data_IF_484339781698
#
_entry.id   IF_484339781698
#
_cell.length_a   1.000
_cell.length_b   1.000
_cell.length_c   1.000
_cell.angle_alpha   90.00
_cell.angle_beta   90.00
_cell.angle_gamma   90.00
#
_symmetry.space_group_name_H-M   'P 1'
#
loop_
_entity.id
_entity.type
_entity.pdbx_description
1 polymer ?
#
# COMPACT_ATOMS: atom_id res chain seq x y z
N UNK A 1 -18.01 3.82 -3.45
CA UNK A 1 -16.54 3.88 -3.55
C UNK A 1 -15.96 2.71 -2.63
N UNK A 2 -15.24 1.85 -3.42
CA UNK A 2 -14.69 0.84 -2.48
C UNK A 2 -13.36 0.86 -2.16
N UNK A 3 -13.14 0.51 -1.01
CA UNK A 3 -11.87 0.36 -0.37
C UNK A 3 -11.74 -0.45 0.05
N UNK A 4 -10.38 -1.40 -0.15
CA UNK A 4 -9.73 -2.31 0.46
C UNK A 4 -8.23 -1.95 0.73
N UNK A 5 -8.68 -2.71 2.14
CA UNK A 5 -7.90 -2.53 3.46
C UNK A 5 -6.91 -4.02 3.58
N UNK A 6 -5.71 -3.92 3.16
CA UNK A 6 -5.12 -5.33 3.32
C UNK A 6 -3.96 -5.03 4.65
N UNK A 7 -3.74 -5.98 5.60
CA UNK A 7 -3.31 -5.76 7.00
C UNK A 7 -2.18 -6.98 6.67
N UNK A 8 -1.08 -6.62 7.06
CA UNK A 8 0.51 -7.54 6.82
C UNK A 8 0.88 -7.46 8.29
N UNK A 9 0.49 -7.25 9.39
CA UNK A 9 0.73 -7.97 10.52
C UNK A 9 0.28 -9.70 11.09
N UNK A 10 0.63 -9.91 12.10
CA UNK A 10 0.08 -11.01 12.54
C UNK A 10 -1.18 -11.01 13.17
N UNK A 11 -1.91 -10.44 13.16
CA UNK A 11 -3.29 -10.27 13.99
C UNK A 11 -3.04 -10.11 15.55
N UNK A 12 -2.29 -10.07 16.32
CA UNK A 12 -2.05 -10.19 17.66
C UNK A 12 -3.39 -9.33 18.26
N UNK A 13 -3.50 -9.64 19.47
CA UNK A 13 -4.91 -9.04 19.79
C UNK A 13 -4.81 -7.49 20.52
N UNK A 14 -3.39 -7.21 20.56
CA UNK A 14 -2.62 -6.04 21.04
C UNK A 14 -1.66 -5.37 20.02
N UNK A 15 -2.11 -5.54 18.66
CA UNK A 15 -1.36 -5.17 17.56
C UNK A 15 -2.05 -3.34 17.13
N UNK A 16 -0.90 -2.63 16.94
CA UNK A 16 -1.30 -1.22 17.38
C UNK A 16 -1.99 -0.90 15.69
N UNK A 17 -2.22 -1.43 14.54
CA UNK A 17 -2.20 -1.20 13.18
C UNK A 17 -3.31 -1.65 13.32
N UNK A 18 -3.99 -2.94 13.93
CA UNK A 18 -5.46 -3.43 14.16
C UNK A 18 -6.41 -2.11 14.88
N UNK A 19 -6.56 -1.70 15.92
CA UNK A 19 -6.82 -0.02 16.48
C UNK A 19 -7.02 0.78 15.54
N UNK A 20 -5.69 1.22 14.75
CA UNK A 20 -5.77 2.47 13.65
C UNK A 20 -6.69 1.69 12.19
N UNK A 21 -6.12 0.68 12.12
CA UNK A 21 -7.37 -0.01 10.77
C UNK A 21 -9.12 0.48 11.49
N UNK A 22 -9.30 0.20 12.38
CA UNK A 22 -10.71 0.26 13.00
C UNK A 22 -11.23 1.25 13.08
N UNK A 23 -10.59 2.28 13.45
CA UNK A 23 -11.03 3.52 13.71
C UNK A 23 -11.10 4.46 12.30
N UNK A 24 -10.33 4.46 11.33
CA UNK A 24 -10.27 4.58 10.01
C UNK A 24 -11.26 3.52 9.24
N UNK A 25 -12.14 2.80 9.76
CA UNK A 25 -12.98 2.03 9.23
C UNK A 25 -14.17 2.88 9.12
N UNK A 26 -14.27 2.82 11.03
CA UNK A 26 -15.30 3.48 11.41
C UNK A 26 -15.52 4.95 10.65
N UNK A 27 -14.75 5.99 10.63
CA UNK A 27 -14.76 6.81 9.97
C UNK A 27 -15.32 6.54 8.27
N UNK A 28 -14.32 5.95 7.53
CA UNK A 28 -15.47 5.71 6.53
C UNK A 28 -16.52 4.96 6.38
N UNK A 29 -16.52 4.44 7.13
CA UNK A 29 -18.52 4.00 7.07
C UNK A 29 -19.25 5.23 7.56
N UNK A 30 -19.37 5.66 8.64
CA UNK A 30 -19.68 7.03 8.74
C UNK A 30 -19.77 7.95 6.97
N UNK A 31 -18.53 7.89 6.32
CA UNK A 31 -18.75 8.86 4.99
C UNK A 31 -19.39 7.85 3.55
N UNK A 32 -20.28 6.73 4.39
CA UNK A 32 -20.87 6.23 3.26
C UNK A 32 -20.03 5.51 2.27
N UNK A 33 -18.25 4.77 2.52
CA UNK A 33 -17.47 4.10 1.75
C UNK A 33 -17.71 2.59 2.22
N UNK A 34 -18.18 2.01 1.38
CA UNK A 34 -17.44 0.25 0.99
C UNK A 34 -16.53 0.01 1.39
N UNK A 35 -15.97 -0.72 2.89
CA UNK A 35 -14.66 -1.07 3.12
C UNK A 35 -14.48 -2.81 3.17
N UNK A 36 -13.75 -3.25 2.56
CA UNK A 36 -12.71 -4.55 2.39
C UNK A 36 -11.73 -4.93 3.46
N UNK A 37 -11.71 -5.90 4.51
CA UNK A 37 -10.39 -6.03 4.66
C UNK A 37 -9.91 -7.16 4.34
N UNK A 38 -9.08 -7.95 3.95
CA UNK A 38 -8.35 -8.91 4.00
C UNK A 38 -6.61 -8.98 4.93
N UNK A 39 -7.10 -10.15 5.98
CA UNK A 39 -6.05 -10.21 6.91
C UNK A 39 -5.06 -11.29 5.69
N UNK A 40 -3.72 -10.90 5.69
CA UNK A 40 -2.98 -12.01 4.86
C UNK A 40 -2.38 -12.71 5.68
N UNK A 41 -2.32 -12.46 6.89
CA UNK A 41 -1.61 -13.64 7.95
C UNK A 41 -3.01 -14.92 7.72
N UNK A 42 -4.15 -14.71 7.67
CA UNK A 42 -5.16 -15.65 7.76
C UNK A 42 -5.19 -16.26 6.27
N UNK A 43 -5.39 -15.15 5.57
CA UNK A 43 -5.64 -15.40 4.19
C UNK A 43 -4.17 -16.25 3.24
N UNK A 44 -3.18 -16.66 4.08
CA UNK A 44 -1.79 -16.84 3.50
C UNK A 44 -1.81 -17.85 2.20
N UNK A 45 -2.85 -18.49 2.07
CA UNK A 45 -2.96 -19.85 1.41
C UNK A 45 -3.59 -19.31 0.15
N UNK A 46 -3.69 -18.07 0.13
CA UNK A 46 -4.39 -17.29 -0.93
C UNK A 46 -4.08 -15.93 -1.30
N UNK A 47 -2.77 -15.41 -0.68
CA UNK A 47 -2.59 -13.97 -1.05
C UNK A 47 -2.62 -13.66 -2.63
N UNK A 48 -2.28 -14.91 -3.20
CA UNK A 48 -1.46 -14.61 -4.88
C UNK A 48 -2.76 -13.99 -5.39
N UNK A 49 -3.96 -14.67 -4.84
CA UNK A 49 -5.25 -14.48 -5.67
C UNK A 49 -6.20 -13.00 -5.22
N UNK A 50 -5.61 -12.95 -4.09
CA UNK A 50 -5.93 -11.35 -3.34
C UNK A 50 -5.66 -10.32 -4.29
N UNK A 51 -4.49 -10.70 -4.88
CA UNK A 51 -3.85 -9.17 -6.16
C UNK A 51 -4.85 -8.95 -7.12
N UNK A 52 -6.16 -9.71 -7.53
CA UNK A 52 -7.10 -9.44 -8.22
C UNK A 52 -8.21 -8.48 -7.87
N UNK A 53 -8.35 -8.66 -6.17
CA UNK A 53 -8.95 -7.65 -5.53
C UNK A 53 -8.68 -6.37 -5.62
N UNK A 54 -7.61 -6.04 -6.18
CA UNK A 54 -7.50 -4.38 -6.32
C UNK A 54 -7.89 -4.13 -6.84
N UNK A 55 -7.46 -4.78 -8.17
CA UNK A 55 -8.21 -3.84 -9.70
C UNK A 55 -10.03 -3.50 -9.25
N UNK A 56 -10.30 -3.89 -8.37
CA UNK A 56 -11.97 -3.95 -8.07
C UNK A 56 -12.20 -2.65 -7.37
N UNK A 57 -11.14 -2.11 -6.38
CA UNK A 57 -11.24 -1.26 -5.50
C UNK A 57 -10.63 0.48 -6.41
N UNK A 58 -11.81 1.66 -5.63
CA UNK A 58 -11.21 2.83 -5.80
C UNK A 58 -10.10 3.37 -5.45
N UNK A 59 -9.81 2.61 -4.26
CA UNK A 59 -8.34 2.71 -3.37
C UNK A 59 -8.33 1.88 -2.55
N UNK A 60 -6.48 1.58 -2.11
CA UNK A 60 -6.00 0.44 -1.27
C UNK A 60 -5.19 1.05 -0.04
N UNK A 61 -5.59 0.72 0.95
CA UNK A 61 -4.63 1.12 2.49
C UNK A 61 -4.06 -0.14 2.34
N UNK A 62 -2.86 -0.21 2.78
CA UNK A 62 -1.69 -0.88 2.84
C UNK A 62 -0.93 -0.74 4.82
N UNK A 63 -1.99 -1.60 5.18
CA UNK A 63 -1.40 -1.32 6.64
C UNK A 63 -0.72 -2.75 7.35
N UNK A 64 0.59 -2.26 8.16
CA UNK A 64 1.00 -3.40 8.35
C UNK A 64 2.18 -2.95 9.46
N UNK A 65 2.18 -3.82 10.81
CA UNK A 65 3.30 -3.63 11.49
C UNK A 65 4.50 -3.73 11.82
N UNK A 66 5.08 -2.88 12.13
CA UNK A 66 6.67 -3.13 11.71
C UNK A 66 7.49 -4.07 12.66
N UNK A 67 8.00 -5.54 11.85
CA UNK A 67 8.37 -6.59 12.26
C UNK A 67 10.10 -6.74 11.69
N UNK A 68 10.90 -6.56 12.57
CA UNK A 68 12.48 -6.79 12.01
C UNK A 68 12.57 -5.66 10.93
N UNK A 69 12.24 -4.37 11.56
CA UNK A 69 12.97 -2.90 10.14
C UNK A 69 11.99 -3.22 8.89
N UNK A 70 10.97 -4.35 8.98
CA UNK A 70 10.38 -4.22 7.48
C UNK A 70 9.05 -4.61 7.66
N UNK A 71 8.20 -4.49 6.61
CA UNK A 71 6.80 -4.75 6.43
C UNK A 71 5.84 -6.29 6.31
N UNK A 72 7.01 -6.97 7.13
CA UNK A 72 6.68 -8.73 7.29
C UNK A 72 6.38 -9.18 6.04
N UNK A 73 6.48 -10.41 6.03
CA UNK A 73 6.46 -11.48 4.65
C UNK A 73 5.55 -11.35 3.90
N UNK A 74 4.55 -11.65 4.57
CA UNK A 74 2.89 -11.35 3.68
C UNK A 74 2.72 -10.25 3.09
N UNK A 75 3.33 -9.08 3.45
CA UNK A 75 2.78 -7.78 2.80
C UNK A 75 3.76 -8.05 1.49
N UNK A 76 5.16 -8.35 1.94
CA UNK A 76 6.06 -8.45 0.73
C UNK A 76 5.37 -10.09 -0.16
N UNK A 77 5.03 -10.94 0.07
CA UNK A 77 4.23 -11.59 -0.37
C UNK A 77 3.28 -11.05 -1.32
N UNK A 78 2.28 -10.70 -0.91
CA UNK A 78 1.11 -9.60 -1.46
C UNK A 78 1.57 -8.63 -2.72
N UNK A 79 2.78 -7.58 -1.84
CA UNK A 79 3.21 -7.00 -3.18
C UNK A 79 3.79 -7.72 -4.65
N UNK A 80 4.37 -8.79 -4.10
CA UNK A 80 4.82 -9.51 -5.32
C UNK A 80 3.86 -10.20 -6.10
N UNK A 81 2.44 -10.57 -5.68
CA UNK A 81 1.80 -11.25 -6.10
C UNK A 81 0.81 -9.88 -7.24
N UNK A 82 0.54 -9.08 -6.69
CA UNK A 82 0.02 -7.51 -7.28
C UNK A 82 1.61 -7.44 -8.71
N UNK A 83 2.74 -7.28 -8.75
CA UNK A 83 3.40 -7.43 -9.43
C UNK A 83 3.41 -7.97 -10.62
N UNK A 84 3.04 -9.64 -10.11
CA UNK A 84 2.94 -11.07 -10.97
C UNK A 84 1.80 -11.05 -11.67
N UNK A 85 0.64 -11.00 -11.18
CA UNK A 85 -0.75 -11.30 -11.39
C UNK A 85 -1.68 -10.48 -11.14
N UNK A 86 -1.47 -8.79 -11.29
CA UNK A 86 -2.36 -7.91 -11.47
C UNK A 86 -2.46 -7.02 -12.79
N UNK A 87 -3.47 -6.77 -13.66
CA UNK A 87 -3.60 -5.77 -14.59
C UNK A 87 -3.06 -4.17 -14.93
N UNK A 88 -1.62 -4.37 -14.84
CA UNK A 88 -1.00 -3.16 -14.49
C UNK A 88 -1.56 -1.88 -15.09
N UNK A 89 -2.74 -1.83 -16.05
CA UNK A 89 -3.29 -0.88 -16.65
C UNK A 89 -4.71 -0.30 -15.70
N UNK A 90 -5.06 -1.17 -15.01
CA UNK A 90 -6.02 -0.86 -14.23
C UNK A 90 -5.23 -0.71 -12.53
N UNK A 91 -4.50 -0.67 -12.40
CA UNK A 91 -3.47 0.30 -11.10
C UNK A 91 -2.96 1.27 -11.20
N UNK A 92 -2.74 1.58 -12.78
CA UNK A 92 -2.42 3.40 -13.07
C UNK A 92 -2.90 4.70 -12.11
N UNK A 93 -4.40 3.72 -11.76
CA UNK A 93 -4.68 5.26 -11.37
C UNK A 93 -5.14 5.12 -9.61
N UNK A 94 -5.26 4.14 -9.74
CA UNK A 94 -5.19 3.37 -7.88
C UNK A 94 -4.20 4.47 -7.29
N UNK A 95 -5.06 4.57 -6.31
CA UNK A 95 -4.03 5.52 -5.07
C UNK A 95 -3.69 4.27 -4.02
N UNK A 96 -2.81 4.36 -3.22
CA UNK A 96 -2.17 3.34 -1.88
C UNK A 96 -1.88 4.26 -1.19
N UNK A 97 -2.88 4.36 0.15
CA UNK A 97 -2.22 5.07 1.69
C UNK A 97 -1.73 3.82 2.79
N UNK A 98 -0.68 4.70 2.67
CA UNK A 98 0.23 3.21 3.40
C UNK A 98 -0.20 3.86 5.24
N UNK A 99 -0.57 2.56 5.69
CA UNK A 99 -0.59 2.76 7.36
C UNK A 99 0.40 1.79 8.03
N UNK A 100 1.26 2.20 8.95
CA UNK A 100 2.17 1.97 9.67
C UNK A 100 2.83 1.93 11.25
N UNK A 101 2.50 1.43 11.73
CA UNK A 101 2.71 1.22 13.19
C UNK A 101 4.22 0.28 13.82
N UNK A 102 5.00 1.46 14.59
CA UNK A 102 5.93 0.15 15.24
C UNK A 102 6.14 0.06 16.65
N UNK A 103 6.15 -0.63 17.03
CA UNK A 103 6.79 -0.64 18.43
C UNK A 103 7.94 -0.56 18.93
N UNK A 104 8.95 -0.50 17.94
CA UNK A 104 10.58 -0.36 18.20
C UNK A 104 11.13 0.52 17.23
N UNK A 105 11.20 0.63 15.71
CA UNK A 105 11.61 1.13 15.04
C UNK A 105 11.92 0.90 13.79
N UNK A 106 11.19 1.93 12.31
CA UNK A 106 11.34 1.92 11.47
C UNK A 106 10.73 1.54 10.73
N UNK A 107 9.25 2.51 11.10
CA UNK A 107 7.92 2.92 10.69
C UNK A 107 8.32 3.70 8.89
N UNK A 108 9.38 4.54 9.05
CA UNK A 108 9.61 5.30 7.99
C UNK A 108 9.87 4.57 6.90
N UNK A 109 10.95 3.95 7.29
CA UNK A 109 11.55 2.83 6.27
C UNK A 109 10.75 2.12 5.88
N UNK A 110 9.66 1.18 6.34
CA UNK A 110 8.62 0.48 6.08
C UNK A 110 7.62 1.53 5.02
N UNK A 111 7.38 2.47 5.33
CA UNK A 111 6.15 2.92 4.19
C UNK A 111 7.26 3.67 3.34
N UNK A 112 8.55 4.20 3.35
CA UNK A 112 8.96 4.41 2.46
C UNK A 112 9.15 2.98 1.28
N UNK A 113 9.52 2.02 2.00
CA UNK A 113 9.41 0.72 1.20
C UNK A 113 7.79 0.16 0.41
N UNK A 114 6.59 0.31 1.45
CA UNK A 114 5.39 0.27 0.49
C UNK A 114 5.30 1.18 -0.67
N UNK A 115 5.72 2.75 -0.36
CA UNK A 115 5.59 3.59 -1.71
C UNK A 115 6.25 3.08 -2.82
N UNK A 116 7.58 2.91 -2.48
CA UNK A 116 8.77 2.40 -3.68
C UNK A 116 7.74 1.11 -4.55
N UNK A 117 7.37 0.21 -3.67
CA UNK A 117 7.14 -1.21 -4.34
C UNK A 117 5.44 -0.75 -5.12
N UNK A 118 4.89 0.06 -4.54
CA UNK A 118 3.57 0.51 -5.08
C UNK A 118 3.52 1.41 -6.14
N UNK A 119 4.44 1.88 -6.59
CA UNK A 119 4.74 3.36 -7.55
C UNK A 119 5.75 2.29 -8.93
N UNK A 120 6.36 0.97 -8.22
CA UNK A 120 6.99 0.03 -9.16
C UNK A 120 6.18 -0.79 -9.75
N UNK A 121 4.58 -1.11 -9.07
CA UNK A 121 3.97 -1.65 -9.61
C UNK A 121 2.95 -0.83 -10.65
N UNK A 122 3.29 0.56 -10.49
CA UNK A 122 2.41 1.57 -11.12
C UNK A 122 1.46 2.25 -10.67
N UNK A 123 0.96 2.27 -9.41
CA UNK A 123 -0.17 3.17 -8.88
C UNK A 123 0.50 4.42 -8.49
N UNK A 124 -0.77 5.12 -7.78
CA UNK A 124 -0.27 5.92 -7.42
C UNK A 124 -0.46 6.50 -5.79
N UNK A 125 0.59 7.20 -4.67
CA UNK A 125 0.77 6.85 -3.77
C UNK A 125 -0.24 8.17 -3.26
N UNK A 126 -1.37 8.35 -2.47
CA UNK A 126 -1.97 8.95 -1.07
C UNK A 126 -0.83 9.10 0.15
N UNK A 127 -1.35 10.16 0.96
CA UNK A 127 -1.13 10.29 2.24
C UNK A 127 -0.85 9.01 2.90
N UNK A 128 0.04 8.91 4.01
CA UNK A 128 0.28 7.75 4.14
C UNK A 128 0.04 8.13 6.20
N UNK A 129 0.01 7.29 7.08
CA UNK A 129 0.00 7.44 8.54
C UNK A 129 0.77 6.55 9.12
N UNK A 130 1.95 6.66 9.56
CA UNK A 130 2.88 6.33 10.38
C UNK A 130 3.28 6.27 11.43
N UNK A 131 3.52 5.51 12.68
CA UNK A 131 3.61 6.30 13.75
C UNK A 131 4.38 4.57 14.55
N UNK A 132 5.45 5.61 15.68
CA UNK A 132 5.96 4.62 16.60
C UNK A 132 4.79 4.51 18.15
N UNK A 133 4.36 3.35 18.36
CA UNK A 133 3.22 3.39 19.73
C UNK A 133 4.00 2.10 20.30
N UNK A 134 4.27 2.67 21.87
CA UNK A 134 4.75 1.94 22.90
C UNK A 134 3.75 1.37 23.35
N UNK A 135 2.54 1.36 23.69
CA UNK A 135 1.84 0.63 24.52
C UNK A 135 0.15 1.34 23.46
N UNK A 136 -0.07 0.41 23.74
CA UNK A 136 -1.42 0.61 22.79
C UNK A 136 -2.67 1.01 23.81
N UNK A 137 -2.59 1.15 24.66
CA UNK A 137 -3.24 1.97 25.90
C UNK A 137 -3.14 3.31 26.01
N UNK A 138 -2.30 3.67 25.17
CA UNK A 138 -2.11 5.35 25.26
C UNK A 138 -3.51 5.70 23.61
N UNK A 139 -3.38 4.66 23.07
CA UNK A 139 -4.84 5.53 21.89
C UNK A 139 -5.84 5.38 22.49
N UNK A 140 -6.29 4.61 23.61
CA UNK A 140 -7.77 5.00 23.97
C UNK A 140 -7.58 6.10 24.75
N UNK A 141 -6.34 6.26 25.33
CA UNK A 141 -6.81 7.57 26.68
C UNK A 141 -6.50 8.90 25.91
N UNK A 142 -5.68 9.08 24.63
CA UNK A 142 -5.05 10.02 23.90
C UNK A 142 -6.06 10.54 23.09
N UNK A 143 -6.98 11.19 22.69
CA UNK A 143 -7.98 12.08 21.55
C UNK A 143 -7.41 12.70 20.51
N UNK A 144 -5.72 12.99 20.81
CA UNK A 144 -4.89 13.77 19.58
C UNK A 144 -5.02 12.12 19.25
N UNK A 145 -4.79 11.00 19.29
CA UNK A 145 -4.45 10.22 18.34
C UNK A 145 -5.53 9.78 17.46
N UNK A 146 -6.90 9.90 17.65
CA UNK A 146 -7.96 9.67 17.40
C UNK A 146 -8.45 11.26 16.36
N UNK A 147 -8.18 12.27 16.57
CA UNK A 147 -8.45 13.41 15.34
C UNK A 147 -7.12 13.00 14.33
N UNK A 148 -5.81 12.76 14.52
CA UNK A 148 -4.83 12.19 13.61
C UNK A 148 -5.46 10.74 12.82
N UNK A 149 -6.19 10.13 13.49
CA UNK A 149 -6.61 9.03 13.11
C UNK A 149 -7.62 9.23 11.73
N UNK A 150 -8.79 10.20 12.49
CA UNK A 150 -9.73 10.69 11.61
C UNK A 150 -9.43 11.70 10.74
N UNK A 151 -8.86 12.64 10.77
CA UNK A 151 -8.17 13.52 9.74
C UNK A 151 -7.55 12.49 8.65
N UNK A 152 -6.75 11.57 8.61
CA UNK A 152 -6.16 10.66 7.70
C UNK A 152 -7.28 9.99 6.97
N UNK A 153 -8.55 9.64 7.53
CA UNK A 153 -9.29 8.78 6.77
C UNK A 153 -9.70 10.02 6.03
N UNK A 154 -10.48 10.65 6.50
CA UNK A 154 -11.17 11.61 5.86
C UNK A 154 -10.37 12.32 4.53
N UNK A 155 -9.14 12.34 4.85
CA UNK A 155 -8.18 12.81 3.50
C UNK A 155 -8.31 11.30 2.82
N UNK A 156 -7.90 10.27 3.20
CA UNK A 156 -8.26 9.36 2.24
C UNK A 156 -9.37 9.58 1.49
N UNK A 157 -10.63 9.43 1.74
CA UNK A 157 -11.99 9.76 0.95
C UNK A 157 -11.73 11.16 -0.08
N UNK A 158 -11.05 12.12 0.26
CA UNK A 158 -10.87 13.36 -0.28
C UNK A 158 -9.90 13.26 -1.34
N UNK A 159 -9.02 12.72 -1.07
CA UNK A 159 -8.34 12.11 -2.42
C UNK A 159 -8.67 11.05 -3.46
N UNK A 160 -9.13 10.51 -3.08
CA UNK A 160 -9.76 9.38 -4.09
C UNK A 160 -11.07 10.22 -4.70
N UNK A 161 -12.30 10.41 -3.60
CA UNK A 161 -13.52 11.48 -4.38
C UNK A 161 -13.09 12.65 -5.57
N UNK A 162 -11.89 13.63 -5.09
CA UNK A 162 -11.27 14.70 -5.89
C UNK A 162 -10.78 14.14 -6.98
N UNK A 163 -9.82 12.78 -7.27
CA UNK A 163 -9.02 12.86 -8.13
C UNK A 163 -7.84 13.41 -7.98
N UNK A 164 -7.70 14.17 -6.85
CA UNK A 164 -6.50 15.36 -6.85
C UNK A 164 -5.17 14.43 -7.34
N UNK A 165 -4.93 14.92 -8.24
CA UNK A 165 -3.76 14.39 -8.83
C UNK A 165 -2.64 15.60 -8.04
N UNK A 166 -1.75 14.29 -7.11
CA UNK A 166 -0.65 14.95 -6.87
C UNK A 166 0.35 15.04 -7.63
N UNK A 167 1.06 16.30 -8.07
CA UNK A 167 2.38 16.69 -9.14
C UNK A 167 3.22 15.44 -8.54
N UNK A 168 3.87 14.67 -9.45
CA UNK A 168 5.12 13.87 -9.25
C UNK A 168 6.15 14.48 -8.09
N UNK A 169 6.44 14.56 -7.27
CA UNK A 169 7.76 14.83 -7.05
C UNK A 169 9.05 14.55 -7.70
N UNK A 170 9.60 15.92 -7.73
CA UNK A 170 10.68 15.85 -8.59
C UNK A 170 11.68 14.71 -8.24
N UNK A 171 12.19 13.70 -7.57
CA UNK A 171 12.40 12.91 -7.52
C UNK A 171 11.35 11.51 -7.88
N UNK A 172 10.27 11.42 -7.90
CA UNK A 172 9.11 10.70 -9.17
C UNK A 172 9.50 10.97 -9.97
N UNK A 173 9.75 12.44 -11.19
CA UNK A 173 10.00 11.94 -12.23
C UNK A 173 11.19 12.07 -12.68
N UNK A 174 12.02 12.12 -11.89
CA UNK A 174 13.54 11.70 -12.10
C UNK A 174 13.62 9.73 -12.18
N UNK A 175 12.67 9.36 -11.26
CA UNK A 175 12.91 7.57 -11.46
C UNK A 175 11.89 7.46 -12.68
N UNK A 176 10.80 7.74 -12.98
CA UNK A 176 9.89 7.45 -13.97
C UNK A 176 10.72 8.12 -15.34
N UNK A 177 11.84 8.83 -15.36
CA UNK A 177 12.12 8.78 -16.40
C UNK A 177 13.45 7.54 -16.11
N UNK A 178 14.17 7.82 -15.34
CA UNK A 178 15.52 6.57 -15.15
C UNK A 178 14.57 5.17 -15.71
N UNK A 179 13.58 5.32 -15.37
CA UNK A 179 13.04 3.60 -15.34
C UNK A 179 12.18 3.45 -17.35
N UNK A 180 12.40 4.65 -17.44
CA UNK A 180 11.90 5.15 -19.10
C UNK A 180 13.19 4.28 -19.76
N UNK A 181 14.04 4.64 -19.50
CA UNK A 181 14.84 5.42 -20.02
C UNK A 181 15.76 3.79 -19.87
N UNK A 182 15.76 2.94 -18.94
CA UNK A 182 16.36 1.43 -19.01
C UNK A 182 15.39 0.48 -19.33
N UNK A 183 13.94 1.19 -19.65
CA UNK A 183 13.56 0.05 -20.49
C UNK A 183 13.29 0.06 -21.96
N UNK A 184 14.20 1.29 -21.78
CA UNK A 184 14.53 1.27 -23.82
C UNK A 184 15.55 0.45 -23.44
N UNK A 185 15.62 -0.94 -23.15
CA UNK A 185 16.75 -1.99 -24.31
C UNK A 185 16.76 -1.49 -25.27
N UNK A 186 18.59 -0.81 -25.33
CA UNK A 186 19.05 -0.42 -26.55
C UNK A 186 18.88 -1.38 -27.39
N UNK A 187 18.66 -0.63 -29.16
CA UNK A 187 17.79 -1.82 -30.55
C UNK A 187 18.81 -2.87 -29.70
N UNK A 188 19.99 -2.80 -29.98
CA UNK A 188 20.56 -4.07 -29.39
C UNK A 188 20.31 -5.20 -28.67
N UNK A 189 19.67 -4.49 -27.74
CA UNK A 189 19.38 -5.94 -26.33
C UNK A 189 17.81 -6.06 -26.54
N UNK A 190 16.90 -5.63 -27.38
CA UNK A 190 16.14 -5.96 -28.42
C UNK A 190 16.36 -6.87 -29.62
N UNK A 191 17.14 -7.31 -30.25
CA UNK A 191 17.68 -7.87 -30.85
C UNK A 191 18.06 -9.11 -30.77
N UNK A 192 19.07 -8.82 -29.73
CA UNK A 192 19.58 -10.13 -28.92
C UNK A 192 18.20 -11.17 -28.34
N UNK A 193 17.51 -10.56 -27.56
CA UNK A 193 16.49 -11.21 -27.08
C UNK A 193 15.28 -11.77 -28.39
N UNK A 194 15.50 -11.28 -29.38
CA UNK A 194 14.47 -11.59 -30.39
C UNK A 194 15.35 -13.28 -31.02
N UNK A 195 16.71 -12.72 -31.19
CA UNK A 195 17.25 -14.26 -31.31
C UNK A 195 17.26 -15.54 -30.49
N UNK A 196 17.24 -15.32 -29.36
CA UNK A 196 17.53 -16.35 -28.38
C UNK A 196 15.85 -17.19 -28.30
N UNK A 197 14.44 -16.47 -28.85
CA UNK A 197 13.16 -16.86 -28.91
C UNK A 197 12.93 -17.14 -30.42
N UNK A 198 14.00 -17.17 -30.88
CA UNK A 198 13.87 -17.86 -32.24
C UNK A 198 14.53 -19.44 -32.68
N UNK A 199 15.21 -19.90 -31.44
CA UNK A 199 16.08 -20.81 -31.26
C UNK A 199 15.45 -21.76 -30.62
N UNK A 200 14.14 -22.02 -30.21
CA UNK A 200 13.47 -23.25 -29.68
C UNK A 200 12.51 -23.35 -30.61
#
# INVERSE_FOLDING_TARGET
MNINIYYGGRGLVDDPTILVINKIQEVLDELNVNVNRYNLYEMKNTITTLSQTVTEADGIILATTVEWVGMGGYMQTFLDSCWLYSDKSQILDKYMFPVVMARTYGEREVTLALNNSWEIIGGKIGPALSAYIDDTTDFEFNDNYKIIIEKYAENVYRTISQRIMQLPSSSQTIKNNMLKDTIKLTPQGSEQLSKYASDD
#
